data_IF_365354558450
#
_entry.id   IF_365354558450
#
_cell.length_a   1.000
_cell.length_b   1.000
_cell.length_c   1.000
_cell.angle_alpha   90.00
_cell.angle_beta   90.00
_cell.angle_gamma   90.00
#
_symmetry.space_group_name_H-M   'P 1'
#
loop_
_entity.id
_entity.type
_entity.pdbx_description
1 polymer ?
#
# COMPACT_ATOMS: atom_id res chain seq x y z
N UNK A 1 11.09 -18.94 29.43
CA UNK A 1 12.06 -19.25 30.90
C UNK A 1 13.42 -19.16 30.67
N UNK A 2 14.10 -18.14 30.52
CA UNK A 2 15.54 -17.78 30.29
C UNK A 2 16.40 -18.53 31.07
N UNK A 3 17.47 -19.60 30.96
CA UNK A 3 18.03 -20.12 31.73
C UNK A 3 19.14 -19.71 31.62
N UNK A 4 19.56 -18.47 32.65
CA UNK A 4 21.19 -17.67 33.13
C UNK A 4 21.99 -18.75 33.88
N UNK A 5 23.36 -19.29 32.81
CA UNK A 5 24.06 -20.03 33.79
C UNK A 5 25.28 -19.36 34.37
N UNK A 6 24.98 -18.97 35.55
CA UNK A 6 26.42 -18.58 36.26
C UNK A 6 27.13 -18.92 36.71
N UNK A 7 28.13 -19.38 35.77
CA UNK A 7 29.39 -20.02 36.23
C UNK A 7 30.39 -18.82 35.50
N UNK A 8 31.35 -18.65 36.61
CA UNK A 8 32.67 -17.59 36.50
C UNK A 8 33.69 -18.01 35.19
N UNK A 9 33.59 -19.54 34.57
CA UNK A 9 34.22 -19.91 33.59
C UNK A 9 33.50 -19.71 32.37
N UNK A 10 31.88 -18.98 31.94
CA UNK A 10 31.65 -18.23 30.94
C UNK A 10 31.85 -17.00 30.36
N UNK A 11 32.24 -16.47 31.33
CA UNK A 11 32.46 -14.73 30.75
C UNK A 11 33.26 -14.40 29.82
N UNK A 12 34.62 -15.20 29.45
CA UNK A 12 34.90 -15.32 27.90
C UNK A 12 34.82 -16.10 26.76
N UNK A 13 33.69 -16.82 26.93
CA UNK A 13 33.57 -18.08 26.11
C UNK A 13 32.40 -18.05 25.51
N UNK A 14 32.32 -18.52 24.63
CA UNK A 14 30.82 -18.81 23.39
C UNK A 14 30.89 -19.92 24.00
N UNK A 15 29.01 -19.83 23.98
CA UNK A 15 28.03 -21.24 24.44
C UNK A 15 28.90 -22.77 24.01
N UNK A 16 29.29 -22.13 22.89
CA UNK A 16 30.07 -23.90 22.48
C UNK A 16 31.46 -24.54 23.03
N UNK A 17 32.35 -23.31 23.44
CA UNK A 17 33.95 -23.38 24.28
C UNK A 17 33.37 -23.75 25.69
N UNK A 18 32.43 -23.11 26.50
CA UNK A 18 32.04 -23.23 27.61
C UNK A 18 31.82 -24.91 27.38
N UNK A 19 30.74 -25.18 27.13
CA UNK A 19 30.31 -26.34 26.83
C UNK A 19 30.97 -27.45 26.21
N UNK A 20 31.95 -27.47 25.74
CA UNK A 20 33.23 -27.78 25.60
C UNK A 20 34.22 -28.61 26.79
N UNK A 21 34.41 -27.19 27.88
CA UNK A 21 35.33 -27.66 28.74
C UNK A 21 34.22 -28.10 30.16
N UNK A 22 33.07 -27.70 30.36
CA UNK A 22 32.39 -28.12 30.93
C UNK A 22 31.53 -29.80 31.19
N UNK A 23 31.49 -29.99 29.86
CA UNK A 23 30.96 -31.25 29.53
C UNK A 23 31.43 -31.99 28.46
N UNK A 24 32.43 -31.67 28.39
CA UNK A 24 33.02 -32.26 26.87
C UNK A 24 32.44 -31.87 25.53
N UNK A 25 33.07 -32.65 24.34
CA UNK A 25 32.35 -32.19 23.25
C UNK A 25 31.40 -33.41 22.67
N UNK A 26 31.50 -34.22 23.84
CA UNK A 26 30.83 -35.49 22.96
C UNK A 26 28.99 -35.36 23.30
N UNK A 27 28.04 -36.09 22.51
CA UNK A 27 27.12 -36.22 23.18
C UNK A 27 26.80 -36.83 24.40
N UNK A 28 25.69 -36.35 25.18
CA UNK A 28 25.73 -37.02 26.63
C UNK A 28 24.43 -38.53 26.15
N UNK A 29 23.65 -38.27 25.15
CA UNK A 29 22.76 -39.51 24.19
C UNK A 29 23.68 -40.67 24.13
N UNK A 30 25.35 -40.79 24.29
CA UNK A 30 26.02 -42.33 24.36
C UNK A 30 25.96 -42.71 25.25
N UNK A 31 25.24 -42.53 26.37
CA UNK A 31 25.13 -42.87 27.62
C UNK A 31 23.99 -43.25 27.64
N UNK A 32 23.07 -42.98 27.21
CA UNK A 32 21.46 -43.84 27.19
C UNK A 32 21.26 -45.09 26.85
N UNK A 33 21.08 -45.93 27.10
CA UNK A 33 20.65 -47.49 27.19
C UNK A 33 19.74 -47.59 25.96
N UNK A 34 20.70 -48.10 24.69
CA UNK A 34 20.12 -48.29 23.51
C UNK A 34 20.43 -47.06 22.18
N UNK A 35 21.12 -46.08 22.77
CA UNK A 35 21.59 -45.06 21.54
C UNK A 35 22.44 -45.53 20.58
N UNK A 36 22.38 -45.82 20.11
CA UNK A 36 22.96 -46.05 18.38
C UNK A 36 23.42 -44.74 17.76
N UNK A 37 24.66 -44.73 17.39
CA UNK A 37 25.46 -43.07 16.77
C UNK A 37 24.73 -43.34 15.20
N UNK A 38 24.63 -44.38 15.06
CA UNK A 38 24.55 -44.92 13.01
C UNK A 38 22.89 -44.43 13.14
N UNK A 39 22.31 -44.63 13.81
CA UNK A 39 21.21 -44.00 13.82
C UNK A 39 20.75 -42.84 14.28
N UNK A 40 20.70 -42.25 13.04
CA UNK A 40 19.78 -41.20 12.57
C UNK A 40 18.25 -41.48 12.08
N UNK A 41 17.70 -40.47 13.35
CA UNK A 41 16.08 -40.77 13.37
C UNK A 41 15.77 -40.26 12.10
N UNK A 42 15.46 -41.78 10.58
CA UNK A 42 14.81 -40.95 10.07
C UNK A 42 13.87 -40.68 9.87
N UNK A 43 13.33 -39.42 9.11
CA UNK A 43 12.17 -39.02 8.48
C UNK A 43 10.97 -39.87 9.00
N UNK A 44 10.00 -40.06 9.85
CA UNK A 44 8.57 -41.02 9.59
C UNK A 44 8.27 -40.20 8.46
N UNK A 45 7.78 -41.41 7.56
CA UNK A 45 7.20 -41.58 6.28
C UNK A 45 5.74 -40.62 6.33
N UNK A 46 5.44 -39.82 5.14
CA UNK A 46 3.97 -39.41 5.59
C UNK A 46 2.52 -39.88 5.55
N UNK A 47 2.12 -39.79 6.66
CA UNK A 47 0.80 -41.10 6.60
C UNK A 47 -0.12 -40.65 5.32
N UNK A 48 -1.03 -41.20 5.13
CA UNK A 48 -2.04 -41.11 3.77
C UNK A 48 -2.46 -39.99 4.28
N UNK A 49 -3.02 -39.59 5.34
CA UNK A 49 -3.73 -38.48 5.39
C UNK A 49 -2.36 -36.91 5.01
N UNK A 50 -1.27 -37.06 5.31
CA UNK A 50 -0.21 -36.42 4.56
C UNK A 50 0.16 -36.40 3.45
N UNK A 51 -0.06 -37.05 3.07
CA UNK A 51 -0.17 -37.20 1.21
C UNK A 51 -1.10 -36.48 1.13
N UNK A 52 -2.36 -36.80 1.06
CA UNK A 52 -3.57 -36.22 0.93
C UNK A 52 -3.50 -34.47 1.07
N UNK A 53 -3.45 -35.04 1.90
CA UNK A 53 -3.10 -32.85 2.56
C UNK A 53 -2.33 -32.18 1.67
N UNK A 54 -0.91 -33.12 1.20
CA UNK A 54 0.33 -32.15 0.77
C UNK A 54 -0.42 -32.12 -0.94
N UNK A 55 -0.97 -32.56 -1.16
CA UNK A 55 -2.05 -32.75 -2.60
C UNK A 55 -3.11 -31.98 -2.36
N UNK A 56 -3.73 -31.40 -1.36
CA UNK A 56 -4.78 -29.92 -1.54
C UNK A 56 -4.33 -28.78 -1.50
N UNK A 57 -4.57 -27.79 -2.78
CA UNK A 57 -4.15 -26.96 -3.25
C UNK A 57 -5.47 -25.69 -2.71
N UNK A 58 -5.16 -24.75 -1.98
CA UNK A 58 -5.71 -23.60 -2.35
C UNK A 58 -5.64 -22.87 -3.48
N UNK A 59 -6.92 -22.68 -3.77
CA UNK A 59 -7.11 -21.87 -4.97
C UNK A 59 -6.52 -20.88 -5.03
N UNK A 60 -4.96 -20.19 -6.06
CA UNK A 60 -4.87 -19.08 -6.01
C UNK A 60 -5.43 -18.05 -6.49
N UNK A 61 -6.56 -17.19 -5.70
CA UNK A 61 -7.46 -16.25 -6.32
C UNK A 61 -6.75 -14.71 -6.56
N UNK A 62 -5.72 -14.22 -6.02
CA UNK A 62 -5.58 -12.92 -6.61
C UNK A 62 -4.88 -12.95 -8.12
N UNK A 63 -6.06 -12.50 -9.15
CA UNK A 63 -5.47 -11.36 -9.98
C UNK A 63 -4.66 -10.54 -9.90
N UNK A 64 -3.48 -10.26 -10.50
CA UNK A 64 -2.63 -9.18 -10.65
C UNK A 64 -2.02 -9.24 -11.83
N UNK A 65 -2.25 -8.28 -12.36
CA UNK A 65 -1.19 -7.97 -13.96
C UNK A 65 0.59 -8.36 -13.41
N UNK A 66 0.88 -8.95 -14.12
CA UNK A 66 2.14 -9.27 -13.94
C UNK A 66 2.83 -8.23 -15.38
N UNK A 67 3.26 -7.44 -14.97
CA UNK A 67 3.55 -6.34 -16.07
C UNK A 67 5.13 -6.87 -16.81
N UNK A 68 5.43 -8.18 -16.52
CA UNK A 68 6.24 -9.34 -17.15
C UNK A 68 5.96 -10.32 -17.62
N UNK A 69 5.67 -10.72 -18.55
CA UNK A 69 5.60 -11.98 -19.44
C UNK A 69 6.68 -13.21 -18.79
N UNK A 70 7.65 -12.97 -18.08
CA UNK A 70 8.61 -14.02 -18.06
C UNK A 70 9.09 -14.67 -16.06
N UNK A 71 8.11 -13.88 -15.51
CA UNK A 71 8.31 -14.31 -14.07
C UNK A 71 6.89 -15.28 -14.03
N UNK A 72 7.03 -16.53 -13.33
CA UNK A 72 5.79 -17.07 -13.37
C UNK A 72 4.61 -17.00 -12.13
N UNK A 73 4.10 -17.05 -11.90
CA UNK A 73 3.00 -16.71 -10.85
C UNK A 73 2.92 -17.94 -9.69
N UNK A 74 2.69 -16.95 -8.72
CA UNK A 74 3.01 -17.75 -7.30
C UNK A 74 3.06 -19.15 -7.25
N UNK A 75 1.79 -19.24 -7.87
CA UNK A 75 1.51 -20.89 -7.69
C UNK A 75 2.09 -22.16 -8.78
N UNK A 76 3.04 -21.00 -9.61
CA UNK A 76 3.78 -22.12 -10.33
C UNK A 76 5.21 -22.12 -10.23
N UNK A 77 5.76 -21.06 -10.09
CA UNK A 77 7.36 -20.93 -9.34
C UNK A 77 7.65 -22.58 -8.56
N UNK A 78 8.90 -22.51 -9.25
CA UNK A 78 9.47 -23.86 -8.18
C UNK A 78 9.95 -23.10 -6.90
N UNK A 79 9.80 -23.58 -5.84
CA UNK A 79 9.69 -22.93 -4.15
C UNK A 79 11.37 -23.41 -4.24
N UNK A 80 12.14 -24.29 -4.54
CA UNK A 80 13.68 -24.81 -4.29
C UNK A 80 14.75 -23.48 -4.95
N UNK A 81 14.18 -22.26 -5.81
CA UNK A 81 14.58 -21.24 -6.28
C UNK A 81 14.80 -20.32 -5.56
N UNK A 82 13.78 -20.36 -3.73
CA UNK A 82 14.22 -19.60 -3.17
C UNK A 82 15.38 -20.07 -1.96
N UNK A 83 15.94 -20.94 -2.41
CA UNK A 83 16.82 -22.12 -1.25
C UNK A 83 18.53 -22.36 -2.13
N UNK A 84 19.35 -22.23 -1.55
CA UNK A 84 20.73 -21.96 -1.65
C UNK A 84 21.38 -23.79 -0.91
N UNK A 85 21.96 -24.68 -2.10
CA UNK A 85 22.38 -25.70 -0.99
C UNK A 85 23.68 -25.28 -0.76
N UNK A 86 23.82 -25.73 0.56
CA UNK A 86 24.58 -25.74 1.62
C UNK A 86 26.06 -26.48 1.55
N UNK A 87 27.07 -26.70 1.96
CA UNK A 87 28.49 -27.69 1.76
C UNK A 87 27.79 -29.41 2.45
N UNK A 88 26.66 -29.59 2.73
CA UNK A 88 26.40 -30.54 3.48
C UNK A 88 25.37 -31.54 2.57
N UNK A 89 24.84 -30.90 1.62
CA UNK A 89 23.34 -30.94 0.91
C UNK A 89 22.55 -30.36 1.42
N UNK A 90 22.63 -29.77 2.53
CA UNK A 90 21.68 -28.90 3.04
C UNK A 90 21.27 -27.62 2.52
N UNK A 91 19.47 -27.46 2.36
CA UNK A 91 19.29 -26.40 1.82
C UNK A 91 19.11 -25.48 2.61
N UNK A 92 19.56 -23.90 2.70
CA UNK A 92 19.18 -22.84 3.36
C UNK A 92 18.33 -22.23 2.37
N UNK A 93 17.34 -21.33 3.30
CA UNK A 93 16.37 -20.33 2.60
C UNK A 93 17.45 -19.24 2.22
N UNK A 94 16.69 -18.20 1.63
CA UNK A 94 17.55 -16.97 0.98
C UNK A 94 16.78 -16.36 0.67
N UNK A 95 16.37 -15.58 1.50
CA UNK A 95 14.90 -14.03 2.18
C UNK A 95 14.93 -13.18 0.61
N UNK A 96 16.19 -13.12 0.22
CA UNK A 96 16.55 -11.68 -0.72
C UNK A 96 16.24 -12.51 -2.13
N UNK A 97 16.25 -13.69 -2.43
CA UNK A 97 15.55 -14.30 -3.64
C UNK A 97 14.07 -14.23 -4.05
N UNK A 98 13.51 -14.64 -2.42
CA UNK A 98 11.95 -14.35 -2.69
C UNK A 98 11.63 -13.28 -2.84
N UNK A 99 12.50 -12.22 -2.28
CA UNK A 99 11.93 -10.45 -2.05
C UNK A 99 12.16 -9.90 -3.80
N UNK A 100 13.26 -10.86 -4.40
CA UNK A 100 13.67 -10.19 -5.93
C UNK A 100 12.66 -10.71 -6.62
N UNK A 101 12.24 -11.76 -6.24
CA UNK A 101 11.12 -12.47 -7.03
C UNK A 101 9.71 -11.46 -7.06
N UNK A 102 9.55 -11.12 -5.42
CA UNK A 102 8.09 -10.66 -5.25
C UNK A 102 8.44 -8.88 -5.80
N UNK A 103 9.42 -8.92 -5.84
CA UNK A 103 9.85 -7.32 -6.35
C UNK A 103 9.71 -7.00 -7.48
N UNK A 104 10.52 -7.88 -8.74
CA UNK A 104 9.89 -8.00 -10.13
C UNK A 104 8.52 -9.02 -10.55
N UNK A 105 7.67 -9.48 -9.90
CA UNK A 105 5.88 -9.70 -9.90
C UNK A 105 5.54 -9.07 -9.64
N UNK A 106 5.63 -8.24 -8.48
CA UNK A 106 4.54 -6.93 -8.06
C UNK A 106 5.16 -5.87 -8.78
N UNK A 107 6.36 -5.21 -8.98
CA UNK A 107 6.82 -3.92 -9.25
C UNK A 107 6.15 -3.23 -10.65
N UNK A 108 5.92 -2.18 -10.59
CA UNK A 108 6.41 -1.11 -9.60
C UNK A 108 5.81 -0.73 -8.13
N UNK A 109 6.50 -0.92 -7.17
CA UNK A 109 6.35 -1.34 -5.92
C UNK A 109 7.18 -0.08 -4.93
N UNK A 110 6.66 0.51 -4.07
CA UNK A 110 7.34 1.13 -3.24
C UNK A 110 6.89 1.30 -1.76
N UNK A 111 7.52 1.05 -0.82
CA UNK A 111 7.45 1.03 0.74
C UNK A 111 7.57 2.19 1.29
N UNK A 112 6.51 3.26 1.84
CA UNK A 112 6.57 4.76 2.51
C UNK A 112 6.26 4.75 4.02
N UNK A 113 6.78 4.48 5.43
CA UNK A 113 6.66 4.51 6.36
C UNK A 113 5.68 3.36 7.15
N UNK A 114 5.89 2.22 6.42
CA UNK A 114 4.77 1.12 6.50
C UNK A 114 3.54 0.83 5.51
N UNK A 115 3.49 1.91 4.80
CA UNK A 115 2.45 1.99 3.54
C UNK A 115 3.45 1.41 2.45
N UNK A 116 2.93 0.71 1.94
CA UNK A 116 2.73 0.10 0.02
C UNK A 116 2.08 0.38 -0.43
N UNK A 117 2.90 0.70 -1.45
CA UNK A 117 2.14 1.51 -2.63
C UNK A 117 2.52 0.46 -4.14
N UNK A 118 1.56 -0.36 -4.68
CA UNK A 118 1.64 -0.45 -5.97
C UNK A 118 0.85 0.15 -7.37
N UNK A 119 1.74 0.12 -8.18
CA UNK A 119 1.44 0.77 -9.48
C UNK A 119 0.20 -0.40 -9.88
N UNK A 120 -1.08 0.25 -10.52
CA UNK A 120 -1.84 -0.58 -10.85
C UNK A 120 -2.96 0.33 -11.93
N UNK A 121 -3.17 0.23 -12.98
CA UNK A 121 -4.27 0.88 -13.90
C UNK A 121 -3.97 2.21 -14.23
N UNK A 122 -2.79 2.83 -13.92
CA UNK A 122 -2.41 4.26 -14.45
C UNK A 122 -1.91 4.82 -12.72
N UNK A 123 -1.68 3.96 -11.80
CA UNK A 123 -2.12 4.82 -10.53
C UNK A 123 -1.35 4.13 -9.39
N UNK A 124 -0.43 4.58 -8.35
CA UNK A 124 -0.18 3.81 -6.94
C UNK A 124 -1.16 3.73 -6.19
N UNK A 125 -2.03 2.77 -5.61
CA UNK A 125 -2.88 1.93 -4.90
C UNK A 125 -1.78 1.65 -3.45
N UNK A 126 -2.42 1.97 -2.89
CA UNK A 126 -2.30 1.50 -1.20
C UNK A 126 -2.20 -0.19 -1.43
N UNK A 127 -1.74 -1.06 -0.86
CA UNK A 127 -1.50 -2.40 -0.49
C UNK A 127 -1.39 -2.99 1.04
N UNK A 128 -1.77 -3.71 1.26
CA UNK A 128 -1.82 -4.16 2.07
C UNK A 128 -0.83 -5.30 2.83
N UNK A 129 0.37 -5.36 4.07
CA UNK A 129 1.27 -6.31 3.40
C UNK A 129 0.99 -7.82 3.98
N UNK A 130 -0.49 -8.10 4.09
CA UNK A 130 -1.14 -9.58 4.17
C UNK A 130 -1.10 -10.06 2.43
N UNK A 131 -1.28 -9.30 1.66
CA UNK A 131 -1.30 -9.82 0.41
C UNK A 131 0.38 -10.19 -0.35
N UNK A 132 1.37 -9.19 0.39
CA UNK A 132 2.44 -9.87 0.22
C UNK A 132 3.03 -10.96 0.75
N UNK A 133 2.53 -11.10 2.14
CA UNK A 133 2.55 -12.65 2.79
C UNK A 133 1.90 -13.33 1.59
N UNK A 134 0.67 -12.89 1.82
CA UNK A 134 -0.37 -14.27 0.88
C UNK A 134 0.56 -14.92 -0.52
N UNK A 135 1.19 -13.73 -1.34
CA UNK A 135 2.25 -14.15 -2.51
C UNK A 135 3.46 -14.70 -2.24
N UNK A 136 4.41 -14.36 -0.95
CA UNK A 136 5.06 -15.49 -0.56
C UNK A 136 4.61 -16.70 -0.14
N UNK A 137 4.01 -16.81 0.85
CA UNK A 137 3.41 -18.13 1.08
C UNK A 137 2.88 -19.08 0.03
N UNK A 138 2.47 -18.54 -0.89
CA UNK A 138 1.98 -18.98 -2.03
C UNK A 138 3.23 -19.86 -2.85
N UNK A 139 3.88 -18.73 -2.99
CA UNK A 139 5.50 -19.14 -3.65
C UNK A 139 6.31 -20.02 -2.84
N UNK A 140 6.12 -19.90 -1.81
CA UNK A 140 6.99 -21.41 -1.09
C UNK A 140 6.36 -22.94 -0.68
N UNK A 141 5.30 -22.93 -1.08
CA UNK A 141 3.98 -23.85 -0.86
C UNK A 141 4.21 -24.42 0.64
N UNK A 142 4.70 -25.36 0.47
CA UNK A 142 5.65 -26.87 2.03
C UNK A 142 6.25 -26.29 2.14
N UNK A 143 6.99 -25.24 1.81
CA UNK A 143 8.21 -24.97 2.31
C UNK A 143 8.01 -23.63 3.20
N UNK A 144 6.72 -22.94 3.25
CA UNK A 144 6.57 -21.75 3.77
C UNK A 144 6.77 -21.56 5.33
N UNK A 145 7.54 -20.86 5.84
CA UNK A 145 7.38 -20.82 7.55
C UNK A 145 7.36 -19.11 7.64
N UNK A 146 6.44 -19.04 8.92
CA UNK A 146 6.33 -17.70 9.42
C UNK A 146 7.31 -16.33 9.18
N UNK A 147 8.71 -16.51 9.84
CA UNK A 147 9.66 -16.25 9.92
C UNK A 147 10.77 -15.90 8.55
N UNK A 148 10.46 -16.70 7.81
CA UNK A 148 11.12 -16.89 5.98
C UNK A 148 10.00 -15.86 5.63
N UNK A 149 8.69 -15.79 5.81
CA UNK A 149 8.08 -14.89 4.99
C UNK A 149 8.18 -13.63 4.94
N UNK A 150 7.96 -13.17 6.89
CA UNK A 150 8.22 -12.11 6.92
C UNK A 150 9.11 -11.52 6.67
N UNK A 151 10.89 -12.07 6.50
CA UNK A 151 12.01 -11.83 6.31
C UNK A 151 12.33 -10.90 4.91
N UNK A 152 11.59 -11.99 4.37
CA UNK A 152 11.46 -11.76 2.78
C UNK A 152 10.73 -10.91 2.39
N UNK A 153 9.38 -10.34 3.36
CA UNK A 153 8.67 -8.79 3.12
C UNK A 153 9.78 -7.97 3.54
N UNK A 154 10.18 -8.04 4.90
CA UNK A 154 10.98 -7.26 5.33
C UNK A 154 12.62 -6.19 4.24
N UNK A 155 12.81 -7.05 3.86
CA UNK A 155 13.89 -7.29 2.67
C UNK A 155 13.30 -6.44 1.76
N UNK A 156 11.82 -6.92 0.92
CA UNK A 156 10.94 -6.25 -0.02
C UNK A 156 11.22 -4.68 0.45
N UNK A 157 10.78 -4.28 1.45
CA UNK A 157 10.53 -3.26 2.21
C UNK A 157 11.62 -1.89 2.56
N UNK A 158 13.15 -2.99 2.24
CA UNK A 158 14.37 -1.99 2.22
C UNK A 158 14.63 -1.76 0.96
N UNK A 159 14.32 -2.98 -0.28
CA UNK A 159 14.72 -2.92 -1.47
C UNK A 159 13.88 -1.79 -1.98
N UNK A 160 12.71 -1.39 -2.06
CA UNK A 160 11.39 -0.48 -2.31
C UNK A 160 11.96 0.41 -1.93
N UNK A 161 12.37 1.32 -0.93
CA UNK A 161 12.00 2.06 0.18
C UNK A 161 11.77 3.74 -0.20
N UNK A 162 11.25 4.36 -0.03
CA UNK A 162 10.57 5.45 -0.94
C UNK A 162 10.84 6.30 0.09
N UNK A 163 11.16 7.50 0.25
CA UNK A 163 11.10 8.68 1.65
C UNK A 163 9.84 9.26 1.02
N UNK A 164 9.17 9.45 2.06
CA UNK A 164 8.38 11.09 1.75
C UNK A 164 8.70 11.88 0.72
N UNK A 165 9.91 12.48 0.86
CA UNK A 165 10.04 13.30 0.48
C UNK A 165 10.56 13.17 -0.88
N UNK A 166 10.58 12.05 -1.22
CA UNK A 166 11.19 11.86 -2.51
C UNK A 166 10.15 11.69 -3.32
N UNK A 167 8.70 11.55 -2.97
CA UNK A 167 7.57 11.47 -3.62
C UNK A 167 7.50 12.66 -4.62
N UNK A 168 6.86 13.04 -5.86
CA UNK A 168 6.92 14.53 -6.47
C UNK A 168 5.35 15.26 -5.95
N UNK A 169 5.68 16.60 -6.26
CA UNK A 169 4.43 17.28 -6.05
C UNK A 169 4.10 17.12 -7.65
N UNK A 170 2.44 16.28 -7.67
CA UNK A 170 1.82 15.93 -8.84
C UNK A 170 1.52 17.71 -9.69
N UNK A 171 1.97 17.29 -10.74
CA UNK A 171 1.71 18.46 -11.55
C UNK A 171 0.44 18.74 -12.60
N UNK A 172 0.47 16.67 -13.15
CA UNK A 172 -0.73 16.41 -14.22
C UNK A 172 -1.33 16.04 -13.45
N UNK A 173 -2.91 16.27 -14.44
CA UNK A 173 -4.17 15.66 -13.76
C UNK A 173 -3.91 14.43 -13.84
N UNK A 174 -4.40 13.10 -12.84
CA UNK A 174 -3.85 11.87 -13.61
C UNK A 174 -5.58 11.68 -13.78
N UNK A 175 -6.05 11.33 -14.84
CA UNK A 175 -7.14 10.85 -15.28
C UNK A 175 -7.48 9.30 -16.21
N UNK A 176 -8.37 8.72 -15.98
CA UNK A 176 -8.81 7.96 -17.23
C UNK A 176 -8.48 7.78 -18.58
N UNK A 177 -8.12 9.08 -18.74
CA UNK A 177 -7.51 8.89 -20.46
C UNK A 177 -6.06 9.31 -20.28
N UNK A 178 -5.83 9.43 -18.96
CA UNK A 178 -3.75 9.74 -19.43
C UNK A 178 -3.58 10.96 -18.20
N UNK A 179 -2.14 11.37 -18.32
CA UNK A 179 -1.95 12.47 -17.41
C UNK A 179 -1.58 13.43 -18.48
N UNK A 180 -3.25 14.57 -17.55
CA UNK A 180 -3.78 15.13 -18.19
C UNK A 180 -2.59 16.71 -18.05
N UNK A 181 -1.88 17.27 -18.98
CA UNK A 181 -1.27 18.84 -18.17
C UNK A 181 -1.98 20.09 -18.16
N UNK A 182 -2.30 20.65 -17.34
CA UNK A 182 -3.60 21.63 -17.29
C UNK A 182 -3.63 22.71 -17.53
N UNK A 183 -2.16 22.72 -17.92
CA UNK A 183 -1.65 24.27 -18.79
C UNK A 183 -1.48 24.50 -20.06
N UNK A 184 -1.03 22.93 -20.35
CA UNK A 184 -1.07 22.81 -22.52
C UNK A 184 -2.65 22.05 -22.71
N UNK A 185 -3.19 21.29 -21.93
CA UNK A 185 -4.50 20.98 -22.13
C UNK A 185 -4.55 19.41 -22.96
N UNK A 186 -3.02 19.22 -22.87
CA UNK A 186 -2.39 17.58 -23.60
C UNK A 186 -2.66 16.78 -22.67
N UNK A 187 -3.05 15.38 -22.97
CA UNK A 187 -2.97 14.01 -22.28
C UNK A 187 -1.27 13.45 -22.63
N UNK A 188 -0.57 13.06 -21.78
CA UNK A 188 0.51 12.31 -21.53
C UNK A 188 0.62 10.87 -21.44
N UNK A 189 0.64 9.71 -22.09
CA UNK A 189 0.47 8.89 -21.99
C UNK A 189 1.09 8.26 -20.32
N UNK A 190 0.39 7.25 -19.62
CA UNK A 190 0.23 6.66 -18.21
C UNK A 190 1.54 6.51 -18.10
N UNK A 191 2.27 6.71 -17.15
CA UNK A 191 3.33 5.90 -16.82
C UNK A 191 3.73 6.03 -15.34
N UNK A 192 4.70 4.74 -14.24
CA UNK A 192 4.94 4.72 -13.70
C UNK A 192 6.02 5.52 -13.17
N UNK A 193 6.50 6.36 -14.04
CA UNK A 193 7.39 7.30 -13.33
C UNK A 193 6.99 8.72 -12.76
N UNK A 194 5.61 9.30 -13.34
CA UNK A 194 5.24 10.10 -12.93
C UNK A 194 4.47 10.10 -11.50
N UNK A 195 4.87 8.55 -10.93
CA UNK A 195 4.89 8.47 -9.10
C UNK A 195 3.17 9.14 -8.33
N UNK A 196 1.98 9.12 -9.51
CA UNK A 196 1.17 9.46 -8.84
C UNK A 196 0.05 8.70 -8.09
N UNK A 197 -0.67 9.15 -7.21
CA UNK A 197 -1.57 8.60 -5.77
C UNK A 197 -2.83 8.48 -6.09
N UNK A 198 -3.09 9.60 -6.61
CA UNK A 198 -4.21 9.63 -6.87
C UNK A 198 -4.98 9.76 -8.56
N UNK A 199 -6.35 9.32 -9.08
CA UNK A 199 -6.88 9.20 -10.13
C UNK A 199 -8.06 9.38 -10.42
N UNK A 200 -8.33 10.68 -11.10
CA UNK A 200 -9.74 10.84 -10.94
C UNK A 200 -10.28 9.72 -11.87
N UNK A 201 -11.89 9.85 -11.87
CA UNK A 201 -12.55 8.80 -12.45
C UNK A 201 -13.20 9.03 -13.74
N UNK A 202 -12.74 10.27 -14.37
CA UNK A 202 -13.21 10.73 -15.12
C UNK A 202 -12.58 10.47 -16.84
N UNK A 203 -12.52 10.61 -17.93
CA UNK A 203 -12.14 10.76 -18.81
C UNK A 203 -11.81 12.05 -20.04
N UNK A 204 -11.19 12.53 -20.37
CA UNK A 204 -10.61 13.77 -20.89
C UNK A 204 -10.55 13.81 -22.38
N UNK A 205 -11.06 14.58 -23.10
CA UNK A 205 -11.60 14.76 -24.76
C UNK A 205 -12.62 15.74 -24.93
N UNK A 206 -12.07 16.35 -26.02
CA UNK A 206 -13.00 16.75 -26.80
C UNK A 206 -14.63 16.29 -27.23
N UNK A 207 -14.38 14.98 -27.51
CA UNK A 207 -15.68 14.26 -28.13
C UNK A 207 -16.93 14.03 -26.36
N UNK A 208 -16.25 14.60 -25.26
CA UNK A 208 -17.42 14.71 -24.00
C UNK A 208 -18.07 16.47 -24.13
N UNK A 209 -17.47 17.25 -24.61
CA UNK A 209 -17.84 18.36 -24.54
C UNK A 209 -19.27 18.58 -24.63
N UNK A 210 -20.39 17.79 -25.08
CA UNK A 210 -21.91 18.46 -25.41
C UNK A 210 -21.90 17.53 -23.88
N UNK A 211 -21.59 16.79 -23.20
CA UNK A 211 -22.07 16.07 -22.18
C UNK A 211 -21.53 17.23 -20.92
N UNK A 212 -21.08 18.13 -20.97
CA UNK A 212 -21.15 19.32 -20.14
C UNK A 212 -22.51 20.40 -19.91
N UNK A 213 -23.41 20.29 -20.99
CA UNK A 213 -24.70 20.68 -20.72
C UNK A 213 -25.10 20.72 -19.97
N UNK A 214 -25.62 19.22 -18.64
CA UNK A 214 -26.51 19.37 -17.47
C UNK A 214 -25.76 20.56 -16.52
N UNK A 215 -24.61 19.76 -16.60
CA UNK A 215 -23.59 21.02 -15.32
C UNK A 215 -23.47 22.95 -15.69
N UNK A 216 -23.70 23.30 -16.81
CA UNK A 216 -23.95 24.36 -17.40
C UNK A 216 -25.35 24.84 -16.99
N UNK A 217 -26.49 24.55 -17.08
CA UNK A 217 -27.33 24.31 -16.91
C UNK A 217 -28.17 24.28 -15.36
N UNK A 218 -27.75 22.91 -14.53
CA UNK A 218 -27.44 23.40 -12.99
C UNK A 218 -27.12 24.50 -12.86
N UNK A 219 -25.67 25.15 -12.88
CA UNK A 219 -25.46 26.33 -12.81
C UNK A 219 -26.48 27.96 -13.14
N UNK A 220 -26.76 27.53 -14.28
CA UNK A 220 -27.96 28.50 -14.58
C UNK A 220 -29.23 28.32 -13.85
N UNK A 221 -29.36 27.37 -13.31
CA UNK A 221 -30.34 26.98 -12.57
C UNK A 221 -30.55 27.48 -10.85
N UNK A 222 -29.08 27.18 -10.41
CA UNK A 222 -29.01 27.55 -9.38
C UNK A 222 -28.52 29.26 -9.09
N UNK A 223 -28.23 29.83 -9.91
CA UNK A 223 -27.60 31.03 -10.15
C UNK A 223 -27.90 31.82 -11.13
N UNK A 224 -29.64 31.77 -11.44
CA UNK A 224 -30.39 32.43 -12.97
C UNK A 224 -29.75 34.19 -12.61
N UNK A 225 -30.05 34.58 -13.65
CA UNK A 225 -29.95 35.98 -14.08
C UNK A 225 -28.27 36.55 -14.33
N UNK A 226 -28.60 37.69 -15.65
CA UNK A 226 -26.66 37.83 -15.43
C UNK A 226 -26.34 38.60 -14.61
N UNK A 227 -26.84 39.22 -13.64
CA UNK A 227 -26.48 39.72 -11.97
C UNK A 227 -25.53 38.46 -11.30
N UNK A 228 -25.68 36.80 -11.49
CA UNK A 228 -24.84 36.31 -10.89
C UNK A 228 -24.15 35.66 -11.58
N UNK A 229 -23.82 35.98 -12.64
CA UNK A 229 -22.25 35.80 -14.16
C UNK A 229 -21.51 35.44 -13.17
N UNK A 230 -20.87 36.20 -12.35
CA UNK A 230 -19.65 36.25 -11.40
C UNK A 230 -19.78 34.86 -10.53
N UNK A 231 -21.12 34.82 -9.70
CA UNK A 231 -21.23 33.86 -9.15
C UNK A 231 -20.74 32.17 -9.59
N UNK A 232 -21.41 32.10 -10.91
CA UNK A 232 -21.35 30.93 -11.80
C UNK A 232 -19.79 31.27 -12.61
N UNK A 233 -19.10 31.54 -12.94
CA UNK A 233 -18.18 31.61 -12.98
C UNK A 233 -16.92 31.11 -11.94
N UNK A 234 -17.52 31.65 -10.66
CA UNK A 234 -16.16 31.42 -9.58
C UNK A 234 -16.71 30.11 -9.20
N UNK A 235 -18.19 29.19 -9.54
CA UNK A 235 -18.04 27.69 -9.03
C UNK A 235 -17.69 26.99 -9.78
N UNK A 236 -17.49 27.32 -11.34
CA UNK A 236 -17.08 26.65 -12.24
C UNK A 236 -15.16 26.43 -12.38
N UNK A 237 -14.53 27.83 -11.87
CA UNK A 237 -13.75 27.97 -11.94
C UNK A 237 -12.77 27.33 -10.59
N UNK A 238 -13.94 27.03 -9.68
CA UNK A 238 -13.36 25.91 -8.61
C UNK A 238 -13.76 24.53 -8.66
N UNK A 239 -14.62 24.23 -9.41
CA UNK A 239 -15.11 22.88 -10.26
C UNK A 239 -13.33 22.95 -11.19
N UNK A 240 -12.93 23.22 -11.62
CA UNK A 240 -11.29 23.28 -12.22
C UNK A 240 -10.10 22.99 -11.33
N UNK A 241 -10.35 23.88 -10.38
CA UNK A 241 -9.38 23.97 -9.07
C UNK A 241 -9.20 22.48 -8.62
N UNK A 242 -10.34 22.22 -8.13
CA UNK A 242 -10.23 20.86 -7.49
C UNK A 242 -10.47 19.62 -7.84
N UNK A 243 -10.16 19.67 -9.21
CA UNK A 243 -9.02 18.55 -10.40
C UNK A 243 -7.82 18.60 -10.06
N UNK A 244 -7.29 19.81 -10.05
CA UNK A 244 -5.72 20.20 -9.85
C UNK A 244 -5.23 19.20 -8.54
N UNK A 245 -3.95 18.81 -9.15
CA UNK A 245 -3.05 18.27 -8.18
C UNK A 245 -2.60 18.69 -6.96
N UNK A 246 -2.62 19.70 -6.70
CA UNK A 246 -2.38 21.13 -5.97
C UNK A 246 -3.29 21.64 -4.96
N UNK A 247 -3.20 21.78 -4.01
CA UNK A 247 -3.88 23.50 -3.67
C UNK A 247 -2.80 24.72 -3.80
N UNK A 248 -1.99 24.80 -4.45
CA UNK A 248 -1.81 25.95 -5.20
C UNK A 248 -2.56 27.66 -4.91
N UNK A 249 -3.42 27.92 -4.89
CA UNK A 249 -4.07 28.97 -4.70
C UNK A 249 -5.04 28.93 -2.86
N UNK A 250 -4.42 28.13 -2.36
CA UNK A 250 -4.98 28.03 -0.86
C UNK A 250 -6.45 28.59 -0.62
N UNK A 251 -7.48 28.31 -1.21
CA UNK A 251 -8.58 28.50 -0.96
C UNK A 251 -9.41 27.25 -0.36
N UNK A 252 -10.45 28.31 0.11
CA UNK A 252 -11.77 26.96 0.92
C UNK A 252 -13.11 28.14 -0.15
N UNK A 253 -14.17 27.05 0.05
CA UNK A 253 -15.06 27.76 -0.87
C UNK A 253 -15.89 27.56 -0.61
N UNK A 254 -16.73 28.65 0.40
CA UNK A 254 -17.82 28.67 1.36
C UNK A 254 -19.25 29.30 0.55
N UNK A 255 -20.03 27.88 0.53
CA UNK A 255 -20.86 28.08 -0.31
C UNK A 255 -22.10 28.32 1.19
N UNK A 256 -22.82 29.55 0.98
CA UNK A 256 -23.43 30.16 2.03
C UNK A 256 -25.32 30.29 1.38
N UNK A 257 -26.67 30.01 2.03
CA UNK A 257 -27.72 30.34 1.34
C UNK A 257 -28.19 29.01 2.64
N UNK A 258 -29.57 29.22 2.36
CA UNK A 258 -30.40 28.21 2.34
C UNK A 258 -30.99 27.14 1.94
N UNK A 259 -31.80 26.17 2.49
CA UNK A 259 -31.96 24.61 2.03
C UNK A 259 -32.24 25.00 0.80
N UNK A 260 -32.43 23.65 -0.44
CA UNK A 260 -32.81 23.86 -1.31
C UNK A 260 -32.02 24.33 -2.50
N UNK A 261 -30.93 25.43 -2.51
CA UNK A 261 -30.31 26.34 -3.28
C UNK A 261 -29.26 25.68 -4.64
N UNK A 262 -29.74 23.88 -3.82
CA UNK A 262 -28.21 23.24 -5.00
C UNK A 262 -26.79 23.23 -4.50
N UNK A 263 -26.54 23.99 -3.91
CA UNK A 263 -25.39 23.46 -2.53
C UNK A 263 -25.03 22.34 -2.81
N UNK A 264 -25.54 21.17 -2.17
CA UNK A 264 -25.52 19.75 -1.52
C UNK A 264 -24.69 19.08 -3.17
N UNK A 265 -26.19 19.29 -4.33
CA UNK A 265 -25.95 19.10 -5.60
C UNK A 265 -24.80 19.19 -6.36
N UNK A 266 -24.41 20.55 -6.12
CA UNK A 266 -22.63 21.10 -6.56
C UNK A 266 -21.64 20.30 -5.89
N UNK A 267 -21.91 20.04 -4.11
CA UNK A 267 -20.73 19.23 -3.72
C UNK A 267 -20.75 18.01 -4.40
N UNK A 268 -21.76 16.97 -4.10
CA UNK A 268 -22.17 16.11 -5.04
C UNK A 268 -21.10 15.52 -6.33
N UNK A 269 -21.36 17.00 -7.80
CA UNK A 269 -20.82 16.99 -8.92
C UNK A 269 -19.37 16.55 -8.76
N UNK A 270 -18.73 17.61 -7.65
CA UNK A 270 -17.50 18.06 -6.97
C UNK A 270 -16.71 16.53 -6.51
N UNK A 271 -17.79 15.87 -6.07
CA UNK A 271 -17.44 14.24 -4.83
C UNK A 271 -17.16 13.39 -6.14
N UNK A 272 -18.39 13.41 -6.78
CA UNK A 272 -17.96 12.25 -8.27
C UNK A 272 -17.40 12.54 -9.23
N UNK A 273 -16.43 13.52 -9.37
CA UNK A 273 -15.84 13.84 -10.31
C UNK A 273 -14.53 13.95 -10.02
N UNK A 274 -13.97 14.03 -8.75
CA UNK A 274 -12.77 13.32 -7.90
C UNK A 274 -13.12 12.05 -7.97
N UNK A 275 -13.68 11.37 -7.36
CA UNK A 275 -14.01 10.04 -6.70
C UNK A 275 -14.24 9.64 -4.99
N UNK A 276 -15.55 9.26 -4.70
CA UNK A 276 -15.59 9.44 -3.21
C UNK A 276 -14.44 8.93 -2.83
N UNK A 277 -13.66 8.08 -2.99
CA UNK A 277 -12.23 7.41 -2.47
C UNK A 277 -11.32 8.75 -1.87
N UNK A 278 -11.38 9.76 -2.92
CA UNK A 278 -10.83 11.22 -3.18
C UNK A 278 -11.42 12.06 -2.21
N UNK A 279 -12.25 12.15 -1.44
CA UNK A 279 -13.03 12.89 -0.67
C UNK A 279 -13.18 12.47 0.50
N UNK A 280 -12.69 13.80 1.43
CA UNK A 280 -12.52 13.54 3.28
C UNK A 280 -13.60 14.77 3.85
N UNK A 281 -14.13 14.27 5.23
CA UNK A 281 -15.07 15.50 5.56
C UNK A 281 -14.91 15.67 6.96
N UNK A 282 -13.75 16.39 6.96
CA UNK A 282 -13.08 16.76 8.13
C UNK A 282 -13.62 18.31 8.51
N UNK A 283 -13.56 18.55 9.72
CA UNK A 283 -13.92 19.79 10.12
C UNK A 283 -12.84 20.20 10.47
N UNK A 284 -13.28 21.89 10.14
CA UNK A 284 -12.31 22.82 10.13
C UNK A 284 -11.15 22.77 11.63
N UNK A 285 -11.88 22.53 12.96
CA UNK A 285 -11.34 21.79 14.00
C UNK A 285 -10.34 20.57 13.70
N UNK A 286 -10.78 19.31 13.08
CA UNK A 286 -10.38 18.54 12.70
C UNK A 286 -8.57 18.35 11.60
N UNK A 287 -8.64 19.65 11.03
CA UNK A 287 -7.60 20.05 10.09
C UNK A 287 -6.44 20.69 11.10
N UNK A 288 -7.01 21.19 12.25
CA UNK A 288 -5.79 21.48 12.87
C UNK A 288 -5.19 20.28 14.14
N UNK A 289 -6.25 19.44 13.78
CA UNK A 289 -5.35 18.14 14.84
C UNK A 289 -4.17 17.44 14.12
N UNK A 290 -3.39 17.09 14.74
CA UNK A 290 -2.15 16.47 13.70
C UNK A 290 -2.52 15.35 13.25
N UNK A 291 -3.10 14.45 14.04
CA UNK A 291 -3.49 12.97 14.18
C UNK A 291 -4.85 12.32 12.97
N UNK A 292 -5.55 13.60 12.87
CA UNK A 292 -6.52 13.96 11.30
C UNK A 292 -5.90 13.68 10.02
N UNK A 293 -4.96 14.54 9.90
CA UNK A 293 -4.19 14.75 8.64
C UNK A 293 -3.64 13.65 7.48
N UNK A 294 -3.44 12.53 8.27
CA UNK A 294 -3.45 10.89 7.52
C UNK A 294 -4.34 11.27 6.34
N UNK A 295 -5.34 11.47 6.72
CA UNK A 295 -6.76 11.03 5.52
C UNK A 295 -6.61 12.00 4.52
N UNK A 296 -5.85 12.85 4.39
CA UNK A 296 -5.60 14.13 3.45
C UNK A 296 -4.83 13.72 2.72
N UNK A 297 -3.95 12.53 2.71
CA UNK A 297 -2.70 12.24 1.65
C UNK A 297 -2.78 11.95 0.32
N UNK A 298 -4.42 11.39 -0.07
CA UNK A 298 -4.83 11.42 -1.00
C UNK A 298 -6.31 11.41 -1.75
N UNK A 299 -6.48 12.52 -0.36
CA UNK A 299 -7.91 13.78 -0.55
C UNK A 299 -7.71 14.60 -1.77
N UNK A 300 -8.41 15.02 -2.75
CA UNK A 300 -8.50 15.90 -3.55
C UNK A 300 -9.81 17.26 -2.79
N UNK A 301 -10.84 16.65 -2.42
CA UNK A 301 -11.43 17.26 -1.74
C UNK A 301 -12.27 17.13 -0.15
N UNK A 302 -11.98 18.14 0.32
CA UNK A 302 -12.67 18.47 1.86
C UNK A 302 -13.68 18.53 1.92
N UNK A 303 -14.66 18.53 2.45
CA UNK A 303 -16.68 18.52 2.33
C UNK A 303 -16.16 18.86 4.34
N UNK A 304 -16.83 19.93 4.64
CA UNK A 304 -16.95 20.61 5.95
C UNK A 304 -18.93 21.13 5.79
N UNK A 305 -19.94 20.45 6.80
CA UNK A 305 -20.57 20.94 7.31
C UNK A 305 -21.01 22.30 8.27
N UNK A 306 -19.48 22.18 8.71
CA UNK A 306 -19.44 22.84 9.92
C UNK A 306 -18.09 23.67 10.11
N UNK A 307 -18.80 25.21 9.90
CA UNK A 307 -17.73 25.85 9.88
C UNK A 307 -17.33 26.77 11.36
N UNK A 308 -17.91 26.07 12.41
CA UNK A 308 -17.89 26.23 13.88
C UNK A 308 -16.26 26.23 14.34
N UNK A 309 -15.38 26.95 14.69
CA UNK A 309 -13.97 26.42 15.57
C UNK A 309 -14.63 26.38 17.00
N UNK A 310 -15.26 25.12 17.76
CA UNK A 310 -15.57 24.99 18.87
C UNK A 310 -14.55 25.23 19.53
N UNK A 311 -14.73 26.50 20.20
CA UNK A 311 -13.68 26.65 21.52
C UNK A 311 -14.62 27.71 22.21
N UNK A 312 -15.15 27.11 22.92
CA UNK A 312 -16.07 28.35 24.23
C UNK A 312 -14.91 28.61 25.25
N UNK A 313 -14.60 30.25 25.06
CA UNK A 313 -13.88 30.63 26.22
C UNK A 313 -14.24 30.77 27.17
N UNK A 314 -14.21 29.52 27.90
CA UNK A 314 -14.63 29.78 29.25
C UNK A 314 -13.81 31.27 30.04
N UNK A 315 -14.72 32.42 29.80
CA UNK A 315 -14.28 33.60 30.63
C UNK A 315 -14.21 32.91 31.95
N UNK A 316 -12.64 32.88 32.72
CA UNK A 316 -12.41 32.81 33.64
C UNK A 316 -13.09 34.38 34.70
N UNK A 317 -13.92 34.33 35.44
CA UNK A 317 -14.23 35.36 36.44
C UNK A 317 -13.33 35.04 37.69
#
# INVERSE_FOLDING_TARGET
MFYFCYHTSCKKHTFREARAKISGQESLAKYYPGYDPSKRQKSKPATELGLLLAQSSIPYQIAFECLSPRIPPPHEVDPYTFFEEGARGTLSFVPKRLADYMAALLGPLYETRGTWWRYEHGVYRKMDVGELQHVATVALRDHARPNQVNAAVEILGNLVRRRPEDWPKERLINCLSGMLNPETLKLEPRNPDHLSRVQIKCKYGMEYYDACEPLLQFLETAQPGKENEACKTMLHRFAGYVLLPDNRYEKVLLLKGEGGNGKGTFINILSMAVGEEHVSALSLHDLGERFNTYRLETSMLNVSTEVNPKKRWKRRH
#
